data_IF_923724298586
#
_entry.id   IF_923724298586
#
_cell.length_a   1.000
_cell.length_b   1.000
_cell.length_c   1.000
_cell.angle_alpha   90.00
_cell.angle_beta   90.00
_cell.angle_gamma   90.00
#
_symmetry.space_group_name_H-M   'P 1'
#
loop_
_entity.id
_entity.type
_entity.pdbx_description
1 polymer ?
#
# COMPACT_ATOMS: atom_id res chain seq x y z
N UNK A 1 -20.39 1.45 -7.71
CA UNK A 1 -18.74 1.69 -8.52
C UNK A 1 -18.22 2.26 -7.02
N UNK A 2 -17.44 2.55 -6.15
CA UNK A 2 -16.81 3.30 -5.05
C UNK A 2 -16.19 4.00 -5.70
N UNK A 3 -15.36 4.68 -5.19
CA UNK A 3 -14.05 6.00 -5.32
C UNK A 3 -12.86 5.31 -5.80
N UNK A 4 -12.39 4.34 -4.88
CA UNK A 4 -10.81 3.48 -5.65
C UNK A 4 -11.01 2.23 -6.73
N UNK A 5 -12.50 2.14 -6.63
CA UNK A 5 -12.71 1.37 -8.18
C UNK A 5 -12.41 2.09 -9.18
N UNK A 6 -13.19 3.83 -9.22
CA UNK A 6 -12.53 4.90 -10.12
C UNK A 6 -11.39 5.00 -10.30
N UNK A 7 -10.59 4.71 -8.88
CA UNK A 7 -9.05 5.36 -9.71
C UNK A 7 -8.49 4.19 -10.71
N UNK A 8 -9.13 3.04 -10.55
CA UNK A 8 -8.33 2.18 -11.55
C UNK A 8 -8.54 2.45 -12.83
N UNK A 9 -10.05 3.54 -12.69
CA UNK A 9 -10.36 3.90 -14.28
C UNK A 9 -9.24 4.96 -14.67
N UNK A 10 -9.07 5.82 -13.66
CA UNK A 10 -8.98 6.88 -14.06
C UNK A 10 -6.92 7.11 -13.55
N UNK A 11 -6.60 6.01 -13.20
CA UNK A 11 -5.40 5.69 -13.37
C UNK A 11 -4.69 4.81 -14.70
N UNK A 12 -5.98 4.61 -15.44
CA UNK A 12 -4.97 3.61 -17.15
C UNK A 12 -4.85 2.55 -16.69
N UNK A 13 -5.34 1.36 -15.82
CA UNK A 13 -5.32 0.11 -15.17
C UNK A 13 -6.08 -0.54 -15.63
N UNK A 14 -6.12 -0.94 -17.13
CA UNK A 14 -6.70 -1.56 -17.94
C UNK A 14 -6.60 -3.52 -17.81
N UNK A 15 -5.32 -3.32 -17.74
CA UNK A 15 -4.91 -4.87 -17.76
C UNK A 15 -4.98 -5.90 -16.89
N UNK A 16 -4.88 -7.14 -17.09
CA UNK A 16 -4.98 -8.58 -16.35
C UNK A 16 -3.51 -7.92 -15.44
N UNK A 17 -3.42 -8.68 -14.02
CA UNK A 17 -2.19 -8.48 -13.95
C UNK A 17 -1.51 -6.87 -13.24
N UNK A 18 -2.94 -5.92 -13.92
CA UNK A 18 -2.26 -4.57 -13.12
C UNK A 18 -2.91 -4.77 -11.40
N UNK A 19 -2.14 -4.37 -10.50
CA UNK A 19 -2.42 -3.89 -9.20
C UNK A 19 -2.93 -2.50 -8.87
N UNK A 20 -3.65 -1.63 -8.45
CA UNK A 20 -3.57 -0.27 -8.72
C UNK A 20 -3.72 -0.11 -6.96
N UNK A 21 -2.54 0.33 -6.67
CA UNK A 21 -2.54 0.41 -5.36
C UNK A 21 -2.70 2.51 -5.13
N UNK A 22 -4.31 2.26 -4.41
CA UNK A 22 -4.70 3.55 -4.04
C UNK A 22 -4.64 4.18 -2.44
N UNK A 23 -3.10 4.93 -2.54
CA UNK A 23 -2.72 5.12 -1.28
C UNK A 23 -2.81 6.42 -0.75
N UNK A 24 -3.26 6.74 0.60
CA UNK A 24 -3.69 8.00 1.06
C UNK A 24 -3.70 7.68 3.14
N UNK A 25 -4.72 7.87 3.64
CA UNK A 25 -4.68 7.39 4.64
C UNK A 25 -4.65 6.19 4.96
N UNK A 26 -5.78 5.12 4.72
CA UNK A 26 -5.53 3.83 4.11
C UNK A 26 -5.00 3.33 2.84
N UNK A 27 -5.20 2.03 2.33
CA UNK A 27 -4.92 2.03 1.08
C UNK A 27 -5.54 0.54 0.96
N UNK A 28 -6.06 0.58 -0.31
CA UNK A 28 -6.19 0.16 -1.48
C UNK A 28 -5.67 -0.72 -2.66
N UNK A 29 -5.74 -1.87 -2.83
CA UNK A 29 -4.82 -2.70 -3.46
C UNK A 29 -6.13 -3.62 -4.77
N UNK A 30 -5.99 -3.13 -5.85
CA UNK A 30 -7.17 -3.15 -6.61
C UNK A 30 -6.75 -4.17 -7.83
N UNK A 31 -7.00 -5.35 -7.98
CA UNK A 31 -6.05 -6.45 -8.96
C UNK A 31 -7.03 -6.74 -9.98
N UNK A 32 -6.87 -6.40 -11.14
CA UNK A 32 -7.44 -7.23 -12.74
C UNK A 32 -6.75 -8.97 -12.87
N UNK A 33 -7.95 -9.53 -13.40
CA UNK A 33 -8.08 -11.06 -13.58
C UNK A 33 -8.81 -10.95 -14.60
N UNK A 34 -8.96 -12.49 -15.01
CA UNK A 34 -9.40 -13.07 -15.75
C UNK A 34 -10.15 -14.20 -15.09
N UNK A 35 -9.83 -14.42 -13.61
CA UNK A 35 -10.59 -15.95 -12.89
C UNK A 35 -10.95 -14.36 -11.99
N UNK A 36 -12.36 -15.61 -11.47
CA UNK A 36 -12.86 -14.54 -10.37
C UNK A 36 -12.95 -15.50 -9.57
N UNK A 37 -12.27 -17.01 -8.52
CA UNK A 37 -12.59 -17.08 -7.62
C UNK A 37 -12.56 -16.46 -6.58
N UNK A 38 -12.70 -16.78 -5.26
CA UNK A 38 -12.57 -16.08 -4.11
C UNK A 38 -11.50 -16.19 -3.52
N UNK A 39 -10.87 -15.53 -2.33
CA UNK A 39 -9.43 -15.56 -2.53
C UNK A 39 -9.42 -15.28 -0.74
N UNK A 40 -9.21 -16.02 0.04
CA UNK A 40 -9.58 -16.04 1.56
C UNK A 40 -8.65 -14.73 2.05
N UNK A 41 -9.41 -14.11 2.82
CA UNK A 41 -8.75 -12.78 3.23
C UNK A 41 -8.84 -11.40 2.56
N UNK A 42 -9.35 -11.64 0.93
CA UNK A 42 -9.47 -10.67 -0.01
C UNK A 42 -10.63 -10.45 0.21
N UNK A 43 -10.97 -8.74 -0.08
CA UNK A 43 -12.80 -8.42 0.91
C UNK A 43 -13.64 -8.21 -0.60
N UNK A 44 -13.15 -8.52 -1.51
CA UNK A 44 -14.28 -8.90 -2.69
C UNK A 44 -13.60 -9.07 -4.16
N UNK A 45 -14.48 -10.22 -4.50
CA UNK A 45 -14.22 -10.65 -6.41
C UNK A 45 -15.47 -10.16 -6.98
N UNK A 46 -15.40 -9.03 -7.86
CA UNK A 46 -16.41 -9.06 -8.89
C UNK A 46 -15.95 -8.94 -10.29
N UNK A 47 -17.47 -9.41 -10.96
CA UNK A 47 -16.73 -9.43 -12.39
C UNK A 47 -17.46 -8.10 -13.04
N UNK A 48 -16.37 -7.80 -13.71
CA UNK A 48 -16.02 -6.10 -14.17
C UNK A 48 -16.59 -5.49 -12.76
N UNK A 49 -16.17 -5.46 -11.63
CA UNK A 49 -15.88 -4.91 -10.52
C UNK A 49 -15.19 -3.35 -11.47
N UNK A 50 -14.01 -3.42 -11.64
CA UNK A 50 -13.30 -2.56 -12.46
C UNK A 50 -12.96 -1.74 -13.53
N UNK A 51 -13.07 -3.01 -14.29
CA UNK A 51 -12.85 -2.95 -15.96
C UNK A 51 -13.53 -3.79 -16.45
N UNK A 52 -14.05 -3.47 -17.13
CA UNK A 52 -15.27 -4.81 -18.64
C UNK A 52 -14.31 -5.63 -18.88
N UNK A 53 -15.26 -7.02 -18.45
CA UNK A 53 -14.53 -8.78 -19.30
C UNK A 53 -13.44 -8.85 -18.37
N UNK A 54 -13.41 -8.18 -16.95
CA UNK A 54 -12.26 -8.94 -15.74
C UNK A 54 -13.22 -8.88 -14.67
N UNK A 55 -12.33 -9.73 -14.19
CA UNK A 55 -12.72 -9.83 -12.46
C UNK A 55 -12.08 -8.55 -11.58
N UNK A 56 -12.40 -8.25 -10.85
CA UNK A 56 -11.59 -6.72 -9.95
C UNK A 56 -11.74 -7.85 -8.39
N UNK A 57 -10.17 -7.57 -7.99
CA UNK A 57 -10.06 -8.70 -6.59
C UNK A 57 -10.36 -6.81 -5.46
N UNK A 58 -10.34 -6.80 -4.38
CA UNK A 58 -9.84 -6.22 -3.16
C UNK A 58 -9.59 -6.27 -2.26
N UNK A 59 -8.08 -5.69 -1.88
CA UNK A 59 -7.35 -6.22 -0.68
C UNK A 59 -6.80 -4.78 0.10
N UNK A 60 -7.13 -4.83 1.42
CA UNK A 60 -7.06 -3.59 1.79
C UNK A 60 -6.01 -2.87 3.18
N UNK A 61 -5.30 -2.39 3.30
CA UNK A 61 -4.39 -2.08 4.71
C UNK A 61 -5.12 -1.12 5.16
N UNK A 62 -5.51 -0.97 6.27
CA UNK A 62 -6.00 0.05 7.75
C UNK A 62 -5.65 1.42 7.58
N UNK A 63 -4.21 0.87 7.89
CA UNK A 63 -3.61 2.45 8.42
C UNK A 63 -2.28 2.60 7.41
N UNK A 64 -1.95 3.64 6.50
CA UNK A 64 -0.91 3.77 6.09
C UNK A 64 -0.40 4.83 6.34
N UNK A 65 -0.95 6.53 5.92
CA UNK A 65 -0.68 7.86 5.69
C UNK A 65 -0.97 8.33 7.36
N UNK A 66 -2.18 7.83 7.66
CA UNK A 66 -2.46 8.08 9.57
C UNK A 66 -1.46 7.46 10.22
N UNK A 67 -0.86 6.40 10.14
CA UNK A 67 0.22 5.56 10.86
C UNK A 67 1.23 6.83 10.93
N UNK A 68 1.57 7.37 9.48
CA UNK A 68 2.81 8.19 9.15
C UNK A 68 2.73 9.58 10.19
N UNK A 69 1.58 9.97 9.84
CA UNK A 69 0.78 11.08 10.46
C UNK A 69 0.71 11.13 12.22
N UNK A 70 -0.25 10.31 12.18
CA UNK A 70 0.21 9.99 14.25
C UNK A 70 1.70 9.54 14.36
N UNK A 71 2.60 8.85 13.82
CA UNK A 71 4.28 9.10 14.24
C UNK A 71 4.79 10.53 14.48
N UNK A 72 4.66 11.56 13.33
CA UNK A 72 4.69 12.94 13.30
C UNK A 72 4.36 13.61 15.02
N UNK A 73 2.76 13.48 15.24
CA UNK A 73 2.06 14.21 16.06
C UNK A 73 2.53 13.42 17.72
N UNK A 74 3.06 12.52 17.23
CA UNK A 74 2.86 11.93 19.28
C UNK A 74 4.64 11.53 19.31
N UNK A 75 5.28 11.22 18.42
CA UNK A 75 6.77 10.61 18.19
C UNK A 75 8.37 11.71 18.01
N UNK A 76 7.91 12.37 17.71
CA UNK A 76 9.23 13.17 16.98
C UNK A 76 9.49 14.43 17.71
N UNK A 77 10.67 14.49 17.83
CA UNK A 77 10.81 15.80 19.18
C UNK A 77 10.79 16.81 17.88
N UNK A 78 10.77 18.11 19.29
CA UNK A 78 10.34 19.39 18.61
C UNK A 78 11.74 19.89 17.47
N UNK A 79 12.63 19.37 18.38
CA UNK A 79 14.27 19.75 17.21
C UNK A 79 14.04 19.30 15.64
N UNK A 80 13.33 18.31 15.29
CA UNK A 80 13.18 17.77 14.14
C UNK A 80 12.71 18.88 13.70
N UNK A 81 11.11 19.45 14.17
CA UNK A 81 10.28 20.35 13.51
C UNK A 81 10.89 21.63 13.36
N UNK A 82 12.08 22.21 14.27
CA UNK A 82 12.68 23.18 14.31
C UNK A 82 13.64 23.26 12.67
N UNK A 83 14.44 21.87 13.18
CA UNK A 83 15.16 21.84 11.47
C UNK A 83 14.19 21.91 10.18
N UNK A 84 13.27 21.52 10.02
CA UNK A 84 12.24 21.44 9.31
C UNK A 84 12.18 22.75 8.46
N UNK A 85 11.24 23.43 9.93
CA UNK A 85 11.32 25.13 9.18
C UNK A 85 12.58 25.46 8.71
N UNK A 86 13.57 25.36 9.44
CA UNK A 86 14.88 26.22 8.96
C UNK A 86 15.34 25.83 7.55
N UNK A 87 14.87 24.43 7.44
CA UNK A 87 15.03 23.86 5.87
C UNK A 87 14.02 24.60 5.04
N UNK A 88 13.43 24.94 5.53
CA UNK A 88 12.34 25.46 4.39
C UNK A 88 11.29 24.26 3.83
N UNK A 89 11.10 23.10 4.77
CA UNK A 89 10.64 21.85 4.22
C UNK A 89 9.72 21.06 5.12
N UNK A 90 9.05 20.31 4.33
CA UNK A 90 7.91 19.51 5.12
C UNK A 90 8.61 18.57 6.35
N UNK A 91 8.04 18.17 7.74
CA UNK A 91 8.29 17.34 7.93
C UNK A 91 9.12 16.13 8.15
N UNK A 92 7.79 15.55 7.17
CA UNK A 92 8.17 14.52 6.42
C UNK A 92 9.28 14.01 5.47
N UNK A 93 9.29 15.44 4.82
CA UNK A 93 10.56 15.73 3.56
C UNK A 93 11.80 15.25 4.33
N UNK A 94 11.80 15.80 5.52
CA UNK A 94 13.07 16.25 6.78
C UNK A 94 13.13 14.42 6.96
N UNK A 95 12.47 13.93 7.86
CA UNK A 95 12.55 12.59 7.80
C UNK A 95 12.89 11.76 6.87
N UNK A 96 12.56 11.64 5.78
CA UNK A 96 12.62 10.59 4.19
C UNK A 96 14.01 10.64 4.40
N UNK A 97 14.50 12.30 3.74
CA UNK A 97 15.80 12.88 3.43
C UNK A 97 16.89 12.18 4.37
N UNK A 98 16.45 12.00 6.08
CA UNK A 98 17.48 11.32 7.16
C UNK A 98 17.31 9.36 6.86
N UNK A 99 16.18 8.89 7.09
CA UNK A 99 15.95 7.86 6.36
C UNK A 99 16.42 6.63 5.12
N UNK A 100 17.14 8.01 4.15
CA UNK A 100 17.30 7.43 3.38
C UNK A 100 18.52 7.25 3.41
N UNK A 101 19.25 8.06 4.25
CA UNK A 101 20.72 7.78 4.51
C UNK A 101 21.00 6.60 5.45
N UNK A 102 20.41 5.98 5.80
CA UNK A 102 20.29 4.58 6.87
C UNK A 102 20.29 3.71 5.89
N UNK A 103 22.01 2.93 5.83
CA UNK A 103 22.52 1.88 5.28
C UNK A 103 21.69 0.58 5.71
N UNK A 104 21.51 -0.19 4.84
CA UNK A 104 20.57 -1.41 4.33
C UNK A 104 20.61 -2.21 5.69
N UNK A 105 22.35 -2.45 6.40
CA UNK A 105 22.73 -3.18 7.38
C UNK A 105 22.47 -2.57 8.94
N UNK A 106 22.08 -1.75 8.83
CA UNK A 106 21.98 -0.65 10.41
C UNK A 106 20.20 -0.75 10.18
N UNK A 107 19.87 -1.13 9.56
CA UNK A 107 18.05 -1.16 9.84
C UNK A 107 17.67 -2.53 10.75
N UNK A 108 17.67 -2.09 12.08
CA UNK A 108 17.40 -3.20 12.87
C UNK A 108 15.55 -3.19 13.25
N UNK A 109 14.95 -2.61 12.72
CA UNK A 109 13.46 -2.37 13.86
C UNK A 109 12.70 -3.11 12.90
N UNK A 110 11.36 -3.59 13.15
CA UNK A 110 10.91 -4.29 12.44
C UNK A 110 8.96 -3.76 12.66
N UNK A 111 8.52 -4.12 12.10
CA UNK A 111 6.89 -2.84 12.59
C UNK A 111 6.19 -3.79 12.07
N UNK A 112 5.27 -4.62 12.48
CA UNK A 112 3.41 -4.24 12.17
C UNK A 112 2.86 -3.57 12.08
N UNK A 113 1.98 -2.93 10.91
CA UNK A 113 1.41 -2.15 10.36
C UNK A 113 0.02 -2.01 10.59
N UNK A 114 -0.10 -2.23 11.93
CA UNK A 114 -1.56 -3.02 12.29
C UNK A 114 -2.12 -1.90 13.20
N UNK A 115 -1.78 -0.35 13.19
CA UNK A 115 -2.15 0.88 13.81
C UNK A 115 -3.74 0.98 14.37
N UNK A 116 -4.49 0.37 13.49
CA UNK A 116 -5.83 0.66 12.81
C UNK A 116 -6.55 -0.85 12.51
N UNK A 117 -5.99 -2.31 13.38
CA UNK A 117 -6.25 -3.47 12.96
C UNK A 117 -5.70 -4.08 11.47
N UNK A 118 -5.91 -4.97 11.23
CA UNK A 118 -5.42 -5.57 9.71
C UNK A 118 -6.86 -5.90 9.04
N UNK A 119 -6.43 -5.31 7.77
CA UNK A 119 -8.33 -5.58 7.22
C UNK A 119 -7.38 -7.07 5.87
N UNK A 120 -7.00 -6.64 5.20
CA UNK A 120 -6.85 -8.30 4.30
C UNK A 120 -5.20 -8.39 4.31
N UNK A 121 -4.44 -10.09 4.89
CA UNK A 121 -5.89 -10.92 4.45
C UNK A 121 -6.48 -11.18 5.97
N UNK A 122 -6.26 -10.77 6.89
CA UNK A 122 -6.62 -11.60 7.99
C UNK A 122 -7.84 -10.78 8.32
N UNK A 123 -8.27 -9.93 8.20
CA UNK A 123 -9.70 -9.58 8.55
C UNK A 123 -10.26 -9.00 9.91
N UNK A 124 -8.79 -8.85 11.00
CA UNK A 124 -8.85 -8.77 12.45
C UNK A 124 -8.82 -7.78 12.74
N UNK A 125 -9.78 -6.59 12.60
CA UNK A 125 -9.76 -5.48 13.33
C UNK A 125 -9.33 -5.20 14.78
N UNK A 126 -9.09 -6.33 15.48
CA UNK A 126 -8.63 -6.31 16.88
C UNK A 126 -7.09 -6.16 16.79
N UNK A 127 -6.49 -6.77 16.04
CA UNK A 127 -4.93 -6.48 15.95
C UNK A 127 -4.05 -5.07 16.00
N UNK A 128 -3.48 -4.66 17.05
CA UNK A 128 -2.84 -3.76 17.10
C UNK A 128 -1.38 -3.46 16.53
N UNK A 129 -0.92 -2.29 16.15
CA UNK A 129 0.85 -1.92 15.88
C UNK A 129 2.00 -2.53 16.86
N UNK A 130 2.63 -3.07 16.08
CA UNK A 130 3.74 -3.26 16.83
C UNK A 130 5.65 -2.76 16.47
N UNK A 131 6.17 -2.50 17.19
CA UNK A 131 7.76 -2.03 16.95
C UNK A 131 8.61 -2.92 17.64
N UNK A 132 9.36 -3.54 16.86
CA UNK A 132 10.30 -4.52 17.93
C UNK A 132 11.92 -3.69 17.11
N UNK A 133 12.67 -4.21 18.14
CA UNK A 133 14.18 -3.93 17.99
C UNK A 133 14.75 -2.21 18.58
N UNK A 134 14.13 -1.76 19.49
CA UNK A 134 13.91 -0.75 20.14
C UNK A 134 15.21 -0.55 21.06
N UNK A 135 16.06 -0.05 21.11
CA UNK A 135 17.19 0.71 21.96
C UNK A 135 17.08 1.81 22.44
N UNK A 136 17.87 2.18 23.54
CA UNK A 136 18.06 3.85 23.60
C UNK A 136 18.84 4.21 22.68
N UNK A 137 19.54 4.13 21.83
CA UNK A 137 20.27 4.84 20.59
C UNK A 137 19.87 4.75 19.47
N UNK A 138 18.40 4.20 19.19
CA UNK A 138 17.46 4.27 18.28
C UNK A 138 16.56 5.88 17.93
N UNK A 139 17.10 6.26 16.69
CA UNK A 139 16.44 7.89 16.41
C UNK A 139 15.16 7.31 15.80
N UNK A 140 14.30 8.76 15.63
CA UNK A 140 13.13 8.95 15.30
C UNK A 140 13.53 8.47 13.67
N UNK A 141 14.50 9.04 13.17
CA UNK A 141 14.20 8.07 11.35
C UNK A 141 14.66 6.97 11.54
N UNK A 142 15.13 6.14 11.78
CA UNK A 142 15.12 4.55 12.25
C UNK A 142 13.67 4.22 12.50
N UNK A 143 13.08 5.01 13.60
CA UNK A 143 11.88 4.36 13.42
C UNK A 143 11.10 4.61 12.54
N UNK A 144 10.46 6.00 11.63
CA UNK A 144 10.21 6.49 10.29
C UNK A 144 10.57 5.38 9.49
N UNK A 145 11.67 5.16 9.27
CA UNK A 145 11.87 4.80 7.84
C UNK A 145 11.20 2.68 8.22
N UNK A 146 11.51 2.58 9.42
CA UNK A 146 10.72 1.10 9.84
C UNK A 146 8.95 1.45 9.87
N UNK A 147 8.68 2.01 10.20
CA UNK A 147 7.04 2.05 9.49
C UNK A 147 6.74 2.10 8.41
N UNK A 148 7.82 2.84 7.74
CA UNK A 148 7.53 2.96 5.75
C UNK A 148 7.85 1.59 5.38
N UNK A 149 8.69 0.33 5.92
CA UNK A 149 8.96 -0.18 5.42
C UNK A 149 8.05 -1.66 5.72
N UNK A 150 6.99 -1.63 7.05
CA UNK A 150 6.04 -2.10 7.65
C UNK A 150 5.22 -1.79 6.97
N UNK A 151 4.45 -0.82 6.71
CA UNK A 151 3.35 -0.50 5.48
C UNK A 151 3.98 -1.36 4.46
N UNK A 152 5.06 -1.53 3.41
CA UNK A 152 5.36 -1.70 2.43
C UNK A 152 5.30 -3.42 2.61
N UNK A 153 5.79 -3.85 3.55
CA UNK A 153 5.58 -5.53 3.79
C UNK A 153 4.18 -5.77 4.11
N UNK A 154 3.35 -5.79 4.51
CA UNK A 154 2.02 -5.67 4.55
C UNK A 154 1.28 -5.32 3.27
N UNK A 155 1.86 -4.32 2.23
CA UNK A 155 1.73 -4.55 1.14
C UNK A 155 2.27 -5.52 0.30
N UNK A 156 2.98 -6.17 0.30
CA UNK A 156 3.58 -7.04 0.00
C UNK A 156 2.98 -9.05 0.81
N UNK A 157 2.02 -8.73 1.56
CA UNK A 157 1.59 -9.85 2.16
C UNK A 157 0.06 -9.93 1.05
N UNK A 158 -0.30 -8.53 1.02
CA UNK A 158 -1.77 -8.50 -0.26
C UNK A 158 -0.72 -9.33 -1.70
N UNK A 159 -0.15 -8.37 -2.18
CA UNK A 159 0.49 -8.67 -3.09
C UNK A 159 0.25 -11.00 -3.50
N UNK A 160 1.22 -10.97 -2.44
CA UNK A 160 1.46 -12.82 -2.23
C UNK A 160 -0.26 -13.39 -2.21
N UNK A 161 -0.75 -12.63 -1.54
CA UNK A 161 -1.63 -13.28 -1.18
C UNK A 161 -3.08 -13.59 -2.76
N UNK A 162 -2.76 -13.01 -3.81
CA UNK A 162 -3.02 -13.03 -4.74
C UNK A 162 -2.01 -13.23 -5.66
N UNK A 163 -0.97 -13.65 -5.41
CA UNK A 163 0.39 -14.62 -6.80
C UNK A 163 -0.25 -16.03 -5.86
N UNK A 164 0.15 -16.40 -4.94
CA UNK A 164 -0.31 -17.69 -3.76
C UNK A 164 -1.34 -17.83 -4.86
N UNK A 165 -2.85 -17.29 -4.58
CA UNK A 165 -3.86 -17.83 -5.60
C UNK A 165 -4.15 -18.01 -6.63
N UNK A 166 -2.78 -17.81 -7.37
CA UNK A 166 -2.57 -18.49 -8.82
C UNK A 166 -2.99 -16.93 -9.60
N UNK A 167 -2.82 -15.84 -9.45
CA UNK A 167 -3.19 -15.17 -9.85
C UNK A 167 -1.90 -14.04 -10.58
N UNK A 168 -1.74 -13.54 -11.48
CA UNK A 168 -0.52 -12.80 -11.81
C UNK A 168 -0.66 -11.27 -11.30
N UNK A 169 0.56 -10.85 -11.26
CA UNK A 169 1.10 -9.38 -10.52
C UNK A 169 2.14 -9.23 -11.48
N UNK A 170 1.68 -8.43 -12.26
CA UNK A 170 2.71 -7.37 -13.32
C UNK A 170 3.31 -6.25 -13.30
N UNK A 171 2.39 -5.63 -12.76
CA UNK A 171 2.95 -4.26 -11.64
C UNK A 171 2.05 -3.85 -11.11
N UNK A 172 2.46 -2.73 -10.23
CA UNK A 172 1.84 -2.01 -8.89
C UNK A 172 1.48 -0.22 -9.89
N UNK A 173 -0.01 0.17 -9.34
CA UNK A 173 0.02 1.27 -10.34
C UNK A 173 0.11 2.09 -9.10
N UNK A 174 0.97 2.88 -8.51
CA UNK A 174 0.35 3.72 -7.51
C UNK A 174 -0.20 5.09 -7.34
N UNK A 175 -1.50 5.55 -6.72
CA UNK A 175 -2.03 6.64 -7.23
C UNK A 175 -2.38 6.74 -5.50
N UNK A 176 -2.71 8.26 -5.64
CA UNK A 176 -3.00 9.03 -4.14
C UNK A 176 -2.25 9.95 -3.96
N UNK A 177 -2.30 10.39 -2.55
CA UNK A 177 -0.97 11.33 -2.28
C UNK A 177 0.24 11.02 -1.83
N UNK A 178 0.32 9.64 -1.23
CA UNK A 178 1.69 9.34 -1.21
C UNK A 178 2.56 8.99 -1.71
N UNK A 179 2.06 8.24 -2.75
CA UNK A 179 2.76 8.24 -3.92
C UNK A 179 3.39 9.08 -5.07
N UNK A 180 3.21 10.29 -4.77
CA UNK A 180 3.51 11.52 -5.20
C UNK A 180 4.46 12.50 -4.30
N UNK A 181 4.51 11.79 -2.87
CA UNK A 181 5.79 12.63 -2.19
C UNK A 181 6.64 12.24 -1.59
N UNK A 182 6.51 11.01 -1.79
CA UNK A 182 7.28 9.93 -1.03
C UNK A 182 8.09 8.60 -1.93
N UNK A 183 9.71 9.58 -3.00
CA UNK A 183 9.95 8.52 -3.99
C UNK A 183 10.68 7.60 -3.25
N UNK A 184 11.10 7.70 -1.95
CA UNK A 184 11.46 6.14 -1.07
C UNK A 184 10.97 5.24 -0.83
N UNK A 185 9.57 5.86 -0.50
CA UNK A 185 8.88 4.71 -0.22
C UNK A 185 8.39 3.93 -1.68
N UNK A 186 8.33 4.60 -2.88
CA UNK A 186 7.88 3.58 -3.79
C UNK A 186 8.91 2.67 -4.25
N UNK A 187 10.29 3.15 -4.42
CA UNK A 187 11.46 2.38 -4.71
C UNK A 187 11.60 1.42 -3.88
N UNK A 188 11.02 1.88 -1.64
CA UNK A 188 11.00 0.47 -0.99
C UNK A 188 10.10 -0.39 -1.65
N UNK A 189 8.80 -0.08 -2.12
CA UNK A 189 7.85 -0.65 -2.36
C UNK A 189 7.67 -1.78 -3.71
N UNK A 190 8.30 -1.16 -4.52
CA UNK A 190 9.09 -2.44 -5.76
C UNK A 190 10.01 -3.14 -5.18
N UNK A 191 11.04 -2.82 -4.76
CA UNK A 191 12.00 -3.62 -3.95
C UNK A 191 11.61 -5.04 -3.10
N UNK A 192 10.75 -4.58 -2.20
CA UNK A 192 9.87 -5.40 -1.56
C UNK A 192 8.85 -6.51 -1.99
N UNK A 193 8.18 -5.54 -2.54
CA UNK A 193 7.50 -6.79 -3.64
C UNK A 193 7.71 -7.39 -5.03
N UNK A 194 9.32 -6.97 -4.99
CA UNK A 194 9.86 -7.19 -6.55
C UNK A 194 8.79 -6.91 -8.01
N UNK A 195 8.05 -6.17 -7.33
CA UNK A 195 7.61 -5.78 -9.05
C UNK A 195 7.79 -4.49 -9.32
N UNK A 196 7.28 -3.78 -10.83
CA UNK A 196 7.63 -2.50 -10.98
C UNK A 196 6.56 -1.63 -10.20
N UNK A 197 7.15 -0.51 -9.81
CA UNK A 197 5.70 0.40 -9.24
C UNK A 197 5.59 1.63 -10.11
N UNK A 198 4.34 1.85 -10.72
CA UNK A 198 4.83 2.93 -11.51
C UNK A 198 3.59 4.21 -10.68
N UNK A 199 4.17 5.12 -10.73
CA UNK A 199 3.21 6.42 -10.17
C UNK A 199 2.62 6.64 -11.23
N UNK A 200 0.77 6.71 -10.78
CA UNK A 200 0.06 7.83 -11.57
C UNK A 200 0.55 9.14 -11.16
N UNK A 201 0.65 9.64 -12.50
CA UNK A 201 0.52 11.31 -12.75
C UNK A 201 -1.05 12.00 -12.49
N UNK A 202 -1.96 11.87 -12.15
CA UNK A 202 -2.72 12.36 -11.55
C UNK A 202 -2.94 12.41 -9.95
N UNK A 203 -3.28 13.63 -9.51
CA UNK A 203 -3.56 13.76 -8.63
C UNK A 203 -4.70 13.07 -7.90
N UNK A 204 -6.11 12.87 -8.59
CA UNK A 204 -7.20 12.90 -8.20
C UNK A 204 -7.73 11.64 -9.34
N UNK A 205 -7.44 10.55 -8.92
CA UNK A 205 -7.74 9.39 -10.22
C UNK A 205 -8.63 9.19 -10.09
N UNK A 206 -9.44 9.05 -8.64
CA UNK A 206 -11.30 8.48 -8.38
C UNK A 206 -11.82 9.70 -9.50
N UNK A 207 -11.75 10.97 -9.79
CA UNK A 207 -12.74 12.14 -10.04
C UNK A 207 -12.34 11.88 -11.63
N UNK A 208 -10.91 11.43 -11.99
CA UNK A 208 -10.64 11.26 -13.57
C UNK A 208 -11.01 9.97 -13.93
N UNK A 209 -11.47 8.94 -12.68
CA UNK A 209 -12.19 7.85 -13.24
C UNK A 209 -13.15 8.11 -13.51
N UNK A 210 -13.85 9.07 -12.63
CA UNK A 210 -15.60 8.75 -13.25
C UNK A 210 -15.90 9.71 -14.14
N UNK A 211 -15.07 10.42 -14.56
CA UNK A 211 -15.32 11.57 -15.75
C UNK A 211 -14.90 10.75 -16.68
N UNK A 212 -14.43 9.68 -16.83
CA UNK A 212 -13.97 8.61 -17.74
C UNK A 212 -15.33 7.80 -18.36
N UNK A 213 -15.70 7.14 -16.93
CA UNK A 213 -16.66 6.85 -16.92
C UNK A 213 -18.08 7.31 -17.90
N UNK A 214 -18.52 8.46 -17.51
CA UNK A 214 -19.01 9.46 -17.74
C UNK A 214 -19.10 9.93 -19.06
N UNK A 215 -17.69 10.01 -19.68
CA UNK A 215 -17.62 9.90 -21.31
C UNK A 215 -17.74 8.94 -22.00
N UNK A 216 -17.73 7.80 -21.73
CA UNK A 216 -17.65 6.39 -22.17
C UNK A 216 -19.36 6.00 -22.04
N UNK A 217 -20.51 6.60 -21.26
CA UNK A 217 -21.61 6.23 -21.11
C UNK A 217 -22.19 7.52 -22.21
N UNK A 218 -22.43 8.77 -21.89
CA UNK A 218 -22.55 9.71 -22.92
C UNK A 218 -21.85 9.58 -24.97
N UNK A 219 -20.87 8.38 -24.74
CA UNK A 219 -20.67 8.23 -26.06
C UNK A 219 -21.87 7.43 -27.08
N UNK A 220 -22.37 6.54 -26.37
CA UNK A 220 -23.71 6.02 -26.46
C UNK A 220 -23.89 5.24 -27.52
N UNK A 221 -22.54 4.29 -27.75
CA UNK A 221 -22.36 3.35 -29.27
C UNK A 221 -22.23 1.80 -28.47
N UNK A 222 -22.65 1.27 -29.35
CA UNK A 222 -23.16 -0.44 -28.54
C UNK A 222 -22.56 -1.37 -27.91
N UNK A 223 -21.54 -0.82 -27.04
CA UNK A 223 -21.12 -2.21 -26.35
C UNK A 223 -20.36 -1.36 -25.54
N UNK A 224 -20.19 -1.17 -24.18
CA UNK A 224 -20.06 -1.07 -23.12
C UNK A 224 -18.41 -0.97 -22.81
N UNK A 225 -17.97 -2.44 -22.95
CA UNK A 225 -16.71 -2.74 -22.71
C UNK A 225 -15.36 -1.89 -23.73
N UNK A 226 -15.43 -1.96 -24.81
CA UNK A 226 -14.72 -1.02 -25.90
C UNK A 226 -14.72 -0.05 -25.86
N UNK A 227 -15.39 1.07 -25.52
CA UNK A 227 -15.78 2.04 -25.78
C UNK A 227 -14.93 2.03 -23.98
N UNK A 228 -15.30 2.02 -23.19
CA UNK A 228 -13.91 2.51 -21.80
C UNK A 228 -13.17 2.09 -21.76
N UNK A 229 -12.44 1.24 -22.37
CA UNK A 229 -11.11 0.62 -22.45
C UNK A 229 -10.63 1.72 -23.67
N UNK A 230 -11.57 2.30 -24.45
CA UNK A 230 -10.99 3.20 -25.41
C UNK A 230 -10.77 4.76 -25.26
N UNK A 231 -11.69 4.78 -24.00
CA UNK A 231 -11.59 6.03 -23.55
C UNK A 231 -10.83 6.12 -22.13
N UNK A 232 -10.23 5.36 -21.61
CA UNK A 232 -9.15 5.10 -20.87
C UNK A 232 -7.82 5.06 -21.75
N UNK A 233 -7.35 4.79 -22.60
CA UNK A 233 -6.65 4.94 -23.80
C UNK A 233 -6.44 6.31 -23.66
N UNK A 234 -7.31 6.83 -23.83
CA UNK A 234 -7.64 8.26 -24.38
C UNK A 234 -7.62 9.56 -23.25
N UNK A 235 -7.94 9.12 -22.23
CA UNK A 235 -8.14 10.13 -21.34
C UNK A 235 -7.59 9.53 -19.44
N UNK A 236 -7.09 8.29 -19.17
CA UNK A 236 -6.50 7.85 -18.28
C UNK A 236 -5.06 8.61 -18.20
N UNK A 237 -4.77 8.62 -16.69
CA UNK A 237 -3.54 8.87 -16.31
C UNK A 237 -2.03 8.28 -16.96
N UNK A 238 -1.29 9.47 -17.42
CA UNK A 238 0.08 8.90 -17.68
C UNK A 238 0.78 8.36 -16.04
N UNK A 239 2.26 8.04 -16.43
CA UNK A 239 2.87 7.86 -15.52
C UNK A 239 4.11 9.02 -15.10
N UNK A 240 4.22 9.45 -14.09
CA UNK A 240 5.00 10.61 -13.86
C UNK A 240 6.41 9.83 -13.22
N UNK A 241 6.48 8.87 -12.78
CA UNK A 241 7.54 8.13 -12.58
C UNK A 241 7.35 6.58 -12.05
N UNK A 242 8.66 5.70 -12.84
CA UNK A 242 8.97 4.72 -12.41
C UNK A 242 9.74 4.22 -11.66
N UNK A 243 9.56 2.90 -11.04
CA UNK A 243 10.10 2.74 -9.69
C UNK A 243 10.42 0.84 -10.33
N UNK A 244 11.65 0.48 -11.13
CA UNK A 244 11.91 -1.00 -11.09
C UNK A 244 12.59 -1.35 -9.84
N UNK A 245 12.57 -2.86 -9.61
CA UNK A 245 12.83 -3.56 -7.95
C UNK A 245 14.73 -3.38 -8.40
N UNK A 246 15.68 -3.28 -7.36
CA UNK A 246 16.92 -2.88 -6.94
C UNK A 246 17.02 -4.54 -6.54
N UNK A 247 17.71 -5.35 -7.12
CA UNK A 247 18.21 -6.69 -7.09
C UNK A 247 19.64 -6.53 -5.99
N UNK A 248 20.15 -5.23 -5.84
CA UNK A 248 20.88 -5.00 -4.79
C UNK A 248 20.22 -4.92 -3.31
N UNK A 249 18.89 -4.67 -3.08
CA UNK A 249 18.47 -4.35 -1.90
C UNK A 249 17.11 -5.46 -1.57
N UNK A 250 17.14 -6.63 -2.22
CA UNK A 250 16.44 -7.53 -2.47
C UNK A 250 17.16 -8.77 -1.53
N UNK A 251 17.73 -9.10 -1.20
CA UNK A 251 18.77 -10.04 -0.27
C UNK A 251 18.51 -9.48 1.63
N UNK A 252 18.35 -8.04 1.24
CA UNK A 252 17.94 -7.39 2.63
C UNK A 252 16.88 -7.10 3.09
N UNK A 253 15.74 -6.91 2.06
CA UNK A 253 14.35 -6.81 2.01
C UNK A 253 13.57 -8.10 2.35
N UNK A 254 14.10 -9.53 1.63
CA UNK A 254 13.99 -10.88 2.01
C UNK A 254 14.21 -11.14 3.29
N UNK A 255 15.38 -11.20 4.22
CA UNK A 255 15.73 -11.40 4.93
C UNK A 255 14.79 -10.58 6.34
N UNK A 256 14.82 -9.42 5.96
CA UNK A 256 13.55 -8.72 6.70
C UNK A 256 12.09 -9.00 6.64
N UNK A 257 11.76 -9.05 5.41
CA UNK A 257 10.37 -10.06 5.36
C UNK A 257 9.98 -11.19 6.27
N UNK A 258 11.35 -12.13 6.12
CA UNK A 258 10.94 -13.67 7.49
C UNK A 258 10.72 -12.95 8.37
N UNK A 259 11.23 -12.06 8.70
CA UNK A 259 11.45 -11.63 10.65
C UNK A 259 10.18 -10.80 10.27
N UNK A 260 9.37 -10.11 9.91
CA UNK A 260 8.09 -9.35 9.53
C UNK A 260 7.06 -10.63 9.48
N UNK A 261 6.99 -11.62 8.62
CA UNK A 261 6.31 -12.97 8.90
C UNK A 261 6.12 -13.77 10.36
N UNK A 262 7.31 -13.79 10.19
CA UNK A 262 7.69 -14.58 11.95
C UNK A 262 6.61 -13.90 13.17
N UNK A 263 7.23 -12.08 13.16
CA UNK A 263 6.63 -11.45 14.18
C UNK A 263 5.37 -11.19 13.92
N UNK A 264 4.60 -11.16 12.58
CA UNK A 264 3.37 -11.70 12.46
C UNK A 264 2.74 -12.21 12.87
N UNK A 265 3.15 -13.80 12.59
CA UNK A 265 2.38 -15.07 13.21
C UNK A 265 2.67 -14.98 14.65
N UNK A 266 3.56 -14.72 15.74
CA UNK A 266 3.88 -14.31 16.84
C UNK A 266 2.39 -13.66 17.76
N UNK A 267 2.37 -12.61 16.67
CA UNK A 267 1.47 -11.54 17.21
C UNK A 267 -0.06 -11.75 16.97
N UNK A 268 -0.38 -12.40 15.70
CA UNK A 268 -1.83 -12.85 15.54
C UNK A 268 -2.55 -14.40 16.62
N UNK A 269 -1.08 -14.67 16.68
CA UNK A 269 -1.43 -15.79 18.01
C UNK A 269 -1.53 -15.69 19.27
N UNK A 270 -0.99 -14.99 19.81
CA UNK A 270 -1.19 -13.80 21.00
C UNK A 270 -2.33 -13.05 21.13
N UNK A 271 -2.70 -12.65 20.56
CA UNK A 271 -3.96 -11.72 20.62
C UNK A 271 -5.35 -12.83 20.20
N UNK A 272 -5.28 -14.15 19.49
CA UNK A 272 -6.45 -14.96 19.41
C UNK A 272 -6.32 -15.62 20.70
N UNK A 273 -5.93 -15.54 21.97
CA UNK A 273 -5.76 -16.15 23.10
C UNK A 273 -6.02 -15.37 24.05
N UNK A 274 -6.67 -13.81 23.19
CA UNK A 274 -7.07 -13.01 24.48
C UNK A 274 -5.93 -12.19 25.78
N UNK A 275 -4.92 -12.44 25.40
CA UNK A 275 -3.56 -12.32 26.29
C UNK A 275 -3.69 -10.50 26.01
N UNK A 276 -4.01 -10.22 25.29
CA UNK A 276 -3.42 -8.28 24.83
C UNK A 276 -4.80 -7.59 25.55
N UNK A 277 -6.40 -8.48 25.33
CA UNK A 277 -7.70 -7.50 25.64
C UNK A 277 -8.02 -8.35 26.90
N UNK A 278 -7.22 -8.70 27.63
CA UNK A 278 -7.94 -9.03 28.86
C UNK A 278 -8.72 -9.16 29.14
N UNK A 279 -9.50 -10.29 28.43
CA UNK A 279 -10.75 -11.34 28.91
C UNK A 279 -10.03 -12.13 29.78
N UNK A 280 -10.43 -11.61 31.23
CA UNK A 280 -10.52 -12.30 32.45
C UNK A 280 -11.50 -13.40 32.55
N UNK A 281 -10.62 -14.08 32.71
CA UNK A 281 -11.75 -15.86 32.62
C UNK A 281 -12.75 -15.29 33.59
N UNK A 282 -14.50 -15.17 33.39
CA UNK A 282 -15.16 -15.13 33.71
C UNK A 282 -15.87 -16.60 33.73
N UNK A 283 -15.19 -17.42 35.16
CA UNK A 283 -15.31 -18.30 35.71
C UNK A 283 -17.12 -18.03 36.27
#
# INVERSE_FOLDING_TARGET
MIDSHAAVVGAGADRVGDVTAVMGTSACYLLNSHTGEGIPGIYSCAYEAHIPELFGYEGGQSCVGECLEWFVDNCVPESYMKEAGQAGIGIHELLQRKAAAIRPEQRRLVVLDWWNGVRSPLMRPELTGVMTGLTIYTKTEEMYLALMEGICFGARVIVDTFRDSGHSVERLIAAGGIPMKSPLMMQMLADICGTEVRVCESRQSSARGSAIMGAAVADGTKKTSRILKDWIHKLGAGTSAVYDPDCGNRAVYEEKYRKYIRLKEIFENIDSKGLLNGEEDKK
#
